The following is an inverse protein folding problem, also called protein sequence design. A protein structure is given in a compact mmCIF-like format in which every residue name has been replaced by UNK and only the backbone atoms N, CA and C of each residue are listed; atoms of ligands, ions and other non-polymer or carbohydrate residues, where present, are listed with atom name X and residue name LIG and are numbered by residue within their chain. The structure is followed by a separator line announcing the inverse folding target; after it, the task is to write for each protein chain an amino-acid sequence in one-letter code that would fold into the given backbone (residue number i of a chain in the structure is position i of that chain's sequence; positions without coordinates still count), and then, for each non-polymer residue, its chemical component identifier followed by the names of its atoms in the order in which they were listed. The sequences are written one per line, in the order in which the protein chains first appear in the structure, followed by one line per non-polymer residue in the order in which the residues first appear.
data_IF_623731983789
#
_entry.id   IF_623731983789
#
_cell.length_a   1.000
_cell.length_b   1.000
_cell.length_c   1.000
_cell.angle_alpha   90.00
_cell.angle_beta   90.00
_cell.angle_gamma   90.00
#
_symmetry.space_group_name_H-M   'P 1'
#
loop_
_entity.id
_entity.type
_entity.pdbx_description
1 polymer ?
#
# COMPACT_ATOMS: atom_id res chain seq x y z
N UNK A 1 6.98 -2.13 -9.76
CA UNK A 1 5.72 -2.84 -9.65
C UNK A 1 5.41 -2.95 -7.98
N UNK A 2 3.80 -2.70 -7.72
CA UNK A 2 3.39 -2.93 -6.59
C UNK A 2 2.44 -4.18 -6.52
N UNK A 3 2.33 -5.06 -5.08
CA UNK A 3 1.14 -6.26 -4.68
C UNK A 3 0.98 -5.82 -3.90
N UNK A 4 -0.54 -5.53 -3.43
CA UNK A 4 -1.36 -5.28 -2.61
C UNK A 4 -2.20 -6.17 -2.37
N UNK A 5 -1.96 -6.86 -1.01
CA UNK A 5 -3.28 -8.53 -0.80
C UNK A 5 -3.89 -7.73 0.46
N UNK A 6 -5.56 -7.93 0.37
CA UNK A 6 -6.30 -7.23 0.86
C UNK A 6 -6.48 -8.51 2.02
N UNK A 7 -6.37 -8.15 3.46
CA UNK A 7 -5.97 -9.22 4.64
C UNK A 7 -7.87 -9.28 5.07
N UNK A 8 -7.93 -7.98 5.47
CA UNK A 8 -9.54 -7.91 5.86
C UNK A 8 -10.43 -6.27 5.26
N UNK A 9 -11.36 -6.21 4.95
CA UNK A 9 -12.05 -5.24 4.17
C UNK A 9 -13.51 -4.56 4.85
N UNK A 10 -13.52 -4.84 5.91
CA UNK A 10 -14.83 -4.54 7.03
C UNK A 10 -14.50 -3.40 7.79
N UNK A 11 -15.26 -2.74 7.83
CA UNK A 11 -15.56 -1.36 8.75
C UNK A 11 -16.04 -1.98 10.80
N UNK A 12 -15.25 -1.48 11.44
CA UNK A 12 -15.40 -1.79 12.51
C UNK A 12 -15.47 -3.34 13.25
N UNK A 13 -15.72 -3.86 12.83
CA UNK A 13 -16.43 -5.39 13.24
C UNK A 13 -15.69 -6.45 12.37
N UNK A 14 -15.69 -7.62 12.41
CA UNK A 14 -15.14 -8.85 11.74
C UNK A 14 -16.72 -9.14 11.25
N UNK A 15 -16.98 -9.88 10.18
CA UNK A 15 -18.26 -10.60 9.76
C UNK A 15 -17.95 -11.83 9.31
N UNK A 16 -19.02 -12.39 9.11
CA UNK A 16 -18.35 -14.27 7.60
C UNK A 16 -18.22 -14.14 6.91
N UNK A 17 -17.86 -13.36 6.21
CA UNK A 17 -17.31 -12.83 4.42
C UNK A 17 -15.51 -11.86 4.83
N UNK A 18 -15.76 -10.46 5.47
CA UNK A 18 -14.64 -9.53 5.55
C UNK A 18 -14.14 -9.74 7.24
N UNK A 19 -13.24 -9.96 7.05
CA UNK A 19 -12.29 -9.40 8.47
C UNK A 19 -12.01 -7.97 8.72
N UNK A 20 -11.75 -7.30 9.70
CA UNK A 20 -11.71 -6.13 9.81
C UNK A 20 -9.82 -5.38 9.38
N UNK A 21 -10.02 -4.40 9.13
CA UNK A 21 -8.36 -4.00 8.23
C UNK A 21 -7.31 -4.50 8.50
N UNK A 22 -7.11 -4.58 7.11
CA UNK A 22 -5.33 -5.00 7.04
C UNK A 22 -5.08 -5.09 5.39
N UNK A 23 -4.03 -4.31 5.21
CA UNK A 23 -3.41 -4.27 3.82
C UNK A 23 -1.84 -4.88 3.41
N UNK A 24 -1.39 -6.07 3.15
CA UNK A 24 -0.44 -6.38 2.69
C UNK A 24 0.32 -5.95 1.75
N UNK A 25 1.50 -5.20 1.57
CA UNK A 25 1.80 -3.96 0.33
C UNK A 25 3.22 -4.88 -0.07
N UNK A 26 3.84 -4.99 -0.88
CA UNK A 26 5.01 -5.75 -1.69
C UNK A 26 5.37 -5.05 -2.88
N UNK A 27 6.76 -4.81 -2.81
CA UNK A 27 7.40 -4.28 -3.91
C UNK A 27 8.52 -5.31 -4.99
N UNK A 28 8.37 -4.66 -6.18
CA UNK A 28 9.24 -5.81 -6.92
C UNK A 28 10.68 -5.65 -6.77
N UNK A 29 11.35 -4.56 -5.36
CA UNK A 29 12.99 -4.51 -5.15
C UNK A 29 13.12 -5.81 -4.35
N UNK A 30 12.16 -6.50 -3.71
CA UNK A 30 12.75 -7.53 -2.67
C UNK A 30 11.63 -8.31 -1.96
N UNK A 31 11.81 -9.25 -1.24
CA UNK A 31 10.95 -10.22 -0.52
C UNK A 31 10.58 -9.29 0.85
N UNK A 32 11.19 -7.99 1.49
CA UNK A 32 10.40 -7.57 1.97
C UNK A 32 8.77 -7.00 2.05
N UNK A 33 7.87 -6.76 2.78
CA UNK A 33 6.78 -6.49 2.97
C UNK A 33 6.26 -5.39 4.00
N UNK A 34 4.98 -4.98 3.59
CA UNK A 34 4.68 -3.95 4.99
C UNK A 34 3.16 -4.03 5.21
N UNK A 35 3.08 -3.90 6.16
CA UNK A 35 1.65 -4.10 6.79
C UNK A 35 0.74 -2.77 6.77
N UNK A 36 -0.56 -2.43 6.45
CA UNK A 36 -0.67 -0.79 6.55
C UNK A 36 -2.60 -1.51 7.53
N UNK A 37 -2.31 -1.04 8.43
CA UNK A 37 -3.39 -1.86 9.80
C UNK A 37 -3.14 -2.92 10.48
N UNK A 38 -3.49 -3.68 11.05
CA UNK A 38 -3.55 -4.81 11.91
C UNK A 38 -5.18 -4.98 12.84
N UNK A 39 -5.56 -4.77 12.00
CA UNK A 39 -6.76 -5.29 12.46
C UNK A 39 -6.77 -7.23 13.39
N UNK A 40 -7.46 -7.14 14.15
CA UNK A 40 -7.97 -8.22 14.65
C UNK A 40 -7.77 -9.55 13.73
N UNK A 41 -7.54 -10.62 14.11
CA UNK A 41 -7.82 -11.49 12.73
C UNK A 41 -6.64 -11.61 11.88
N UNK A 42 -5.65 -10.43 11.36
CA UNK A 42 -5.07 -9.96 10.62
C UNK A 42 -4.01 -12.11 10.39
N UNK A 43 -3.58 -11.99 11.85
CA UNK A 43 -2.37 -12.91 11.43
C UNK A 43 -2.74 -14.23 11.04
N UNK A 44 -4.39 -14.83 11.35
CA UNK A 44 -4.86 -15.65 10.53
C UNK A 44 -5.31 -15.79 8.87
N UNK A 45 -5.40 -14.52 8.76
CA UNK A 45 -5.91 -14.34 7.27
C UNK A 45 -4.30 -14.28 6.31
N UNK A 46 -3.12 -13.46 7.39
CA UNK A 46 -2.16 -13.96 6.54
C UNK A 46 -1.79 -15.50 6.31
N UNK A 47 -2.00 -16.51 7.09
CA UNK A 47 -1.80 -18.23 7.16
C UNK A 47 -2.41 -18.41 5.64
N UNK A 48 -2.94 -17.77 5.08
CA UNK A 48 -4.22 -17.98 4.05
C UNK A 48 -3.19 -17.23 2.79
N UNK A 49 -2.26 -16.64 2.68
CA UNK A 49 -1.17 -16.12 2.15
C UNK A 49 -0.01 -16.63 2.13
N UNK A 50 1.05 -16.61 0.80
CA UNK A 50 2.64 -16.79 0.61
C UNK A 50 3.37 -16.08 1.91
N UNK A 51 2.95 -14.91 2.84
CA UNK A 51 3.41 -13.97 2.86
C UNK A 51 4.43 -14.43 3.98
N UNK A 52 5.54 -14.29 4.29
CA UNK A 52 6.26 -14.73 5.94
C UNK A 52 6.09 -13.77 7.04
N UNK A 53 5.88 -13.90 7.64
CA UNK A 53 6.12 -12.70 9.02
C UNK A 53 7.51 -12.10 9.28
N UNK A 54 8.67 -13.03 8.69
CA UNK A 54 10.15 -13.10 8.68
C UNK A 54 10.38 -11.30 7.74
N UNK A 55 9.73 -11.46 6.63
CA UNK A 55 9.64 -10.72 5.98
C UNK A 55 9.28 -9.48 5.62
N UNK A 56 8.22 -9.34 7.04
CA UNK A 56 7.54 -8.42 7.20
C UNK A 56 8.57 -7.49 7.64
N UNK A 57 8.80 -5.82 6.67
CA UNK A 57 9.58 -5.40 7.08
C UNK A 57 9.07 -3.76 8.03
N UNK A 58 7.81 -3.30 7.40
CA UNK A 58 6.93 -2.29 8.83
C UNK A 58 5.75 -2.64 9.07
N UNK A 59 5.24 -2.03 10.57
CA UNK A 59 3.74 -2.08 10.17
C UNK A 59 3.40 -0.72 10.33
N UNK A 60 2.67 -0.51 9.44
CA UNK A 60 1.87 0.93 9.48
C UNK A 60 0.09 1.04 10.15
N UNK A 61 0.59 2.00 10.94
CA UNK A 61 -1.53 2.00 11.76
C UNK A 61 -1.81 3.33 11.36
N UNK A 62 -2.39 3.33 10.58
CA UNK A 62 -3.18 4.44 10.27
C UNK A 62 -4.03 5.68 11.31
N UNK A 63 -4.88 4.75 12.63
CA UNK A 63 -5.26 5.66 13.82
C UNK A 63 -5.38 4.46 14.75
N UNK A 64 -6.05 4.74 16.35
CA UNK A 64 -5.99 4.00 17.17
C UNK A 64 -7.54 3.08 17.05
N UNK A 65 -7.64 3.19 16.44
CA UNK A 65 -8.95 2.37 16.70
C UNK A 65 -8.79 0.93 16.71
N UNK A 66 -9.77 -0.34 17.20
CA UNK A 66 -9.48 -1.21 17.46
C UNK A 66 -9.47 -2.46 16.33
N UNK A 67 -10.32 -2.34 15.40
CA UNK A 67 -10.71 -2.75 14.42
C UNK A 67 -9.35 -2.65 13.38
N UNK A 68 -8.05 -1.89 13.62
CA UNK A 68 -6.94 -1.02 12.71
C UNK A 68 -5.66 -1.73 14.01
N UNK A 69 -5.78 -1.93 14.64
CA UNK A 69 -4.32 -2.63 15.70
C UNK A 69 -5.07 -3.42 16.84
N UNK A 70 -5.79 -3.86 16.98
CA UNK A 70 -5.82 -5.20 18.06
C UNK A 70 -5.16 -6.55 17.46
N UNK A 71 -5.07 -6.61 16.00
CA UNK A 71 -4.46 -7.60 15.98
C UNK A 71 -2.55 -7.80 16.09
N UNK A 72 -1.97 -5.93 16.43
CA UNK A 72 -1.23 -6.22 16.69
C UNK A 72 0.16 -6.96 17.49
N UNK A 73 -0.09 -7.40 18.53
CA UNK A 73 0.52 -8.02 20.18
C UNK A 73 0.43 -9.70 19.25
N UNK A 74 -0.72 -9.96 18.96
CA UNK A 74 -0.58 -11.62 18.12
C UNK A 74 0.46 -11.89 17.38
N UNK A 75 0.48 -10.91 16.47
CA UNK A 75 0.81 -10.92 14.99
C UNK A 75 2.90 -10.48 15.48
N UNK A 76 3.17 -10.12 16.29
CA UNK A 76 4.25 -9.59 16.98
C UNK A 76 4.60 -10.97 17.79
N UNK A 77 4.12 -11.36 18.50
CA UNK A 77 4.25 -12.60 18.87
C UNK A 77 4.68 -13.82 18.39
N UNK A 78 3.31 -14.14 17.00
CA UNK A 78 3.70 -15.21 16.33
C UNK A 78 4.69 -14.75 15.70
N UNK A 79 5.32 -13.85 15.04
CA UNK A 79 6.78 -13.87 14.21
C UNK A 79 8.00 -14.27 15.13
N UNK A 80 7.99 -13.21 15.87
CA UNK A 80 8.87 -13.64 17.23
C UNK A 80 8.58 -15.39 17.37
N UNK A 81 7.96 -16.49 17.82
CA UNK A 81 7.41 -17.47 17.57
C UNK A 81 8.06 -18.58 16.56
N UNK A 82 8.16 -17.58 15.26
CA UNK A 82 8.19 -18.00 13.82
C UNK A 82 9.93 -17.66 14.10
N UNK A 83 10.98 -17.58 14.60
CA UNK A 83 12.19 -17.47 15.04
C UNK A 83 12.44 -16.34 14.19
N UNK A 84 12.07 -15.02 13.79
CA UNK A 84 12.02 -13.56 13.30
C UNK A 84 13.29 -12.87 14.60
N UNK A 85 14.06 -12.93 13.55
CA UNK A 85 15.25 -12.13 14.08
C UNK A 85 15.41 -10.27 13.65
N UNK A 86 15.54 -10.69 12.31
CA UNK A 86 15.42 -8.72 12.06
C UNK A 86 14.21 -8.08 12.50
N UNK A 87 15.02 -6.97 12.68
CA UNK A 87 13.91 -5.52 13.53
C UNK A 87 13.02 -5.16 12.28
N UNK A 88 12.00 -4.98 13.29
CA UNK A 88 10.54 -4.47 12.42
C UNK A 88 10.69 -2.76 12.86
N UNK A 89 9.96 -1.71 11.95
CA UNK A 89 9.45 -0.75 12.15
C UNK A 89 8.01 -0.90 12.50
N UNK A 90 7.72 -0.30 13.84
CA UNK A 90 5.98 -0.06 14.00
C UNK A 90 5.94 1.86 13.86
N UNK A 91 5.12 1.67 12.68
CA UNK A 91 4.80 3.23 11.74
C UNK A 91 3.77 3.39 12.47
N UNK A 92 3.14 4.13 14.03
CA UNK A 92 1.96 3.82 15.11
C UNK A 92 1.91 5.66 15.58
N UNK A 93 0.57 5.86 15.49
CA UNK A 93 0.37 6.73 16.69
C UNK A 93 1.28 6.30 17.77
N UNK A 94 1.64 7.67 18.70
CA UNK A 94 1.99 6.77 20.40
C UNK A 94 1.14 6.23 21.06
N UNK A 95 0.17 6.24 21.28
CA UNK A 95 -1.19 5.59 21.96
C UNK A 95 -1.17 4.10 21.94
N UNK A 96 -0.56 3.65 20.58
CA UNK A 96 -0.57 2.34 20.03
C UNK A 96 0.99 1.57 20.41
N UNK A 97 1.71 2.62 20.70
CA UNK A 97 3.08 1.75 21.10
C UNK A 97 3.32 1.71 22.46
N UNK A 98 2.32 2.97 23.05
CA UNK A 98 1.81 2.85 24.58
C UNK A 98 1.08 1.85 25.43
N UNK A 99 0.15 1.38 24.51
CA UNK A 99 -0.84 0.02 24.24
C UNK A 99 -0.05 -1.18 24.12
N UNK A 100 0.75 -1.12 23.10
CA UNK A 100 1.77 -2.15 22.86
C UNK A 100 2.49 -2.99 24.08
N UNK A 101 3.37 -2.08 24.89
CA UNK A 101 4.38 -2.29 25.58
C UNK A 101 3.65 -2.27 26.84
N UNK A 102 1.87 -2.15 27.07
CA UNK A 102 1.31 -2.28 28.26
C UNK A 102 1.23 -3.16 28.23
N UNK A 103 0.61 -4.60 27.26
CA UNK A 103 0.61 -5.32 26.80
C UNK A 103 1.64 -6.39 27.22
N UNK A 104 2.53 -6.19 26.27
CA UNK A 104 4.18 -6.74 26.69
C UNK A 104 4.22 -6.99 28.28
N UNK A 105 3.78 -6.13 28.78
CA UNK A 105 4.33 -6.15 30.24
C UNK A 105 3.10 -6.98 30.87
N UNK A 106 1.84 -6.97 30.85
CA UNK A 106 0.77 -7.40 30.96
C UNK A 106 1.06 -9.02 31.17
N UNK A 107 1.67 -9.53 29.35
CA UNK A 107 1.46 -10.79 28.99
C UNK A 107 2.88 -11.84 28.99
N UNK A 108 3.69 -10.94 30.39
CA UNK A 108 5.07 -11.84 29.90
C UNK A 108 5.60 -11.82 28.85
N UNK A 109 5.33 -11.21 27.65
CA UNK A 109 5.55 -10.94 25.75
C UNK A 109 7.00 -10.83 25.64
N UNK A 110 7.97 -11.49 25.76
CA UNK A 110 9.40 -11.07 25.11
C UNK A 110 9.49 -11.32 23.53
N UNK A 111 10.18 -10.59 22.88
CA UNK A 111 10.00 -10.62 21.65
C UNK A 111 11.82 -10.98 21.35
N UNK A 112 11.97 -12.10 20.55
CA UNK A 112 13.83 -11.60 20.02
C UNK A 112 14.12 -10.86 18.90
N UNK A 113 13.36 -10.03 18.97
CA UNK A 113 13.85 -9.21 17.76
C UNK A 113 12.94 -7.73 18.56
N UNK A 114 14.15 -6.65 17.95
CA UNK A 114 13.29 -5.84 17.98
C UNK A 114 12.41 -4.89 16.99
N UNK A 115 11.52 -4.12 17.89
CA UNK A 115 10.65 -3.28 17.12
C UNK A 115 10.41 -1.71 17.10
N UNK A 116 10.83 -1.42 16.76
CA UNK A 116 11.53 0.17 16.59
C UNK A 116 10.15 1.25 16.06
N UNK A 117 10.05 1.92 17.44
CA UNK A 117 8.89 2.62 16.77
C UNK A 117 9.23 3.91 15.93
N UNK A 118 8.21 4.48 15.12
CA UNK A 118 8.11 5.80 14.39
C UNK A 118 6.97 6.28 14.97
N UNK A 119 6.99 7.48 15.58
CA UNK A 119 5.83 8.05 15.56
C UNK A 119 5.41 8.62 14.41
N UNK A 120 4.24 8.48 14.05
CA UNK A 120 3.81 8.46 12.57
C UNK A 120 3.50 10.04 12.92
N UNK A 121 3.31 11.13 13.56
CA UNK A 121 2.77 11.98 13.73
C UNK A 121 4.38 13.13 13.57
N UNK A 122 5.55 12.29 13.42
CA UNK A 122 6.69 13.22 13.85
C UNK A 122 7.02 13.87 12.69
N UNK A 123 7.07 13.16 11.50
CA UNK A 123 7.61 13.78 9.97
C UNK A 123 6.84 13.00 8.76
N UNK A 124 6.63 13.77 8.08
CA UNK A 124 6.33 13.46 6.70
C UNK A 124 6.38 11.60 6.00
N UNK A 125 7.87 11.90 5.98
CA UNK A 125 8.00 10.71 5.31
C UNK A 125 8.75 9.70 6.32
N UNK A 126 8.27 8.63 6.68
CA UNK A 126 8.13 7.35 7.67
C UNK A 126 8.79 6.05 7.54
N UNK A 127 9.07 6.16 6.19
CA UNK A 127 9.99 5.02 5.86
C UNK A 127 10.52 4.87 4.19
N UNK A 128 11.83 5.23 4.38
CA UNK A 128 12.65 5.20 3.46
C UNK A 128 13.64 4.16 2.99
N UNK A 129 14.22 3.86 1.74
CA UNK A 129 15.25 2.51 1.02
C UNK A 129 15.35 3.31 -0.35
N UNK A 130 16.63 2.76 -1.03
CA UNK A 130 17.12 2.25 -2.08
C UNK A 130 15.50 2.48 -2.72
N UNK A 131 15.27 3.26 -3.53
CA UNK A 131 14.24 2.98 -4.56
C UNK A 131 12.40 2.73 -4.11
N UNK A 132 12.31 2.83 -2.53
CA UNK A 132 11.24 3.06 -1.81
C UNK A 132 10.90 3.98 -1.22
N UNK A 133 9.51 4.41 -1.10
CA UNK A 133 9.39 5.65 0.04
C UNK A 133 8.40 5.42 0.17
N UNK A 134 7.75 5.46 1.75
CA UNK A 134 6.41 5.45 2.36
C UNK A 134 6.33 7.24 2.85
N UNK A 135 5.16 8.17 2.50
CA UNK A 135 5.37 9.35 2.86
C UNK A 135 3.74 9.03 3.85
N UNK A 136 3.36 9.83 5.07
CA UNK A 136 2.52 9.85 5.60
C UNK A 136 1.78 11.21 5.27
N UNK A 137 0.27 11.31 5.13
CA UNK A 137 -0.52 12.56 4.83
C UNK A 137 -1.92 12.24 6.36
N UNK A 138 -2.21 13.36 6.35
CA UNK A 138 -3.25 13.95 7.55
C UNK A 138 -4.36 13.80 7.07
N UNK A 139 -4.91 13.18 7.81
CA UNK A 139 -6.81 12.85 7.47
C UNK A 139 -7.72 13.47 7.91
N UNK A 140 -8.91 13.44 8.49
CA UNK A 140 -10.21 14.01 9.27
C UNK A 140 -10.88 12.72 9.49
N UNK A 141 -10.57 12.48 10.66
CA UNK A 141 -11.81 11.37 11.84
C UNK A 141 -11.47 11.59 13.29
N UNK A 142 -12.52 10.52 14.20
CA UNK A 142 -12.50 10.97 15.35
C UNK A 142 -11.42 11.09 15.95
N UNK A 143 -9.79 10.33 15.77
CA UNK A 143 -9.32 10.69 16.10
C UNK A 143 -8.63 10.66 15.42
N UNK A 144 -6.77 11.44 15.43
CA UNK A 144 -5.41 11.58 14.47
C UNK A 144 -5.85 10.16 13.77
N UNK A 145 -5.81 10.65 12.48
CA UNK A 145 -6.25 9.41 11.28
C UNK A 145 -4.92 10.42 10.20
N UNK A 146 -4.29 8.72 9.11
CA UNK A 146 -3.73 8.85 8.49
C UNK A 146 -3.77 8.10 7.21
N UNK A 147 -3.45 8.69 5.78
CA UNK A 147 -3.01 7.92 4.80
C UNK A 147 -1.74 7.47 4.67
N UNK A 148 -0.82 6.79 4.13
CA UNK A 148 0.24 6.07 3.66
C UNK A 148 0.33 6.61 1.99
N UNK A 149 1.18 7.03 1.01
CA UNK A 149 1.45 6.94 -0.34
C UNK A 149 2.88 6.28 -0.09
N UNK A 150 2.72 5.10 -0.53
CA UNK A 150 4.45 4.65 -1.29
C UNK A 150 4.25 4.24 -2.44
N UNK A 151 5.58 4.97 -2.73
CA UNK A 151 6.54 5.01 -4.05
C UNK A 151 7.75 4.16 -4.37
N UNK A 152 7.60 3.38 -5.53
CA UNK A 152 8.50 2.22 -6.05
C UNK A 152 9.16 3.35 -6.90
N UNK A 153 10.22 2.98 -7.04
CA UNK A 153 11.25 3.40 -8.41
C UNK A 153 12.40 2.04 -8.71
N UNK A 154 11.70 1.89 -10.34
CA UNK A 154 13.31 1.10 -10.47
C UNK A 154 13.80 1.64 -11.44
N UNK A 155 15.47 1.51 -11.04
CA UNK A 155 16.15 1.81 -12.24
C UNK A 155 16.98 1.03 -13.09
N UNK A 156 16.40 1.22 -14.47
CA UNK A 156 17.01 -0.07 -15.34
C UNK A 156 17.88 0.85 -16.62
N UNK A 157 18.77 0.30 -17.10
CA UNK A 157 19.53 1.18 -18.34
C UNK A 157 19.57 -0.17 -19.26
N UNK A 158 18.80 0.62 -20.12
CA UNK A 158 18.33 0.39 -21.83
C UNK A 158 19.51 0.73 -23.20
N UNK A 159 19.64 0.03 -23.23
CA UNK A 159 20.76 0.07 -24.47
C UNK A 159 19.59 0.30 -25.89
N UNK A 160 20.22 1.47 -26.42
CA UNK A 160 19.64 1.69 -27.79
C UNK A 160 20.09 0.83 -29.13
N UNK A 161 19.48 -0.64 -28.33
CA UNK A 161 19.98 -2.11 -29.44
C UNK A 161 20.18 -1.57 -30.93
N UNK A 162 19.28 -0.74 -31.97
CA UNK A 162 19.07 -0.42 -33.16
C UNK A 162 20.14 0.15 -33.48
N UNK A 163 20.50 1.78 -32.95
CA UNK A 163 21.70 2.47 -33.18
C UNK A 163 23.00 1.31 -32.88
N UNK A 164 23.06 0.52 -31.97
CA UNK A 164 24.55 -0.57 -31.62
C UNK A 164 24.42 -1.44 -33.00
N UNK A 165 23.10 -2.31 -33.65
CA UNK A 165 22.92 -2.58 -34.57
C UNK A 165 23.57 -1.88 -35.93
N UNK A 166 22.76 -0.77 -36.10
CA UNK A 166 23.46 0.18 -36.79
C UNK A 166 24.51 0.38 -37.68
N UNK A 167 25.46 0.32 -36.18
CA UNK A 167 26.49 0.53 -36.37
C UNK A 167 27.55 -0.75 -36.10
N UNK A 168 26.89 -1.71 -36.72
CA UNK A 168 27.44 -2.70 -36.52
C UNK A 168 27.96 -3.78 -35.24
N UNK A 169 27.90 -3.30 -34.04
CA UNK A 169 28.39 -3.78 -33.05
C UNK A 169 27.89 -5.04 -32.89
N UNK A 170 28.13 -6.60 -32.89
CA UNK A 170 27.38 -7.82 -32.45
C UNK A 170 26.76 -7.59 -31.17
N UNK A 171 25.72 -8.28 -30.65
CA UNK A 171 25.50 -8.36 -29.51
C UNK A 171 26.34 -8.94 -28.47
N UNK A 172 26.54 -8.81 -27.13
CA UNK A 172 27.52 -9.78 -26.41
C UNK A 172 28.67 -8.67 -25.06
N UNK A 173 29.47 -9.10 -24.86
CA UNK A 173 30.49 -8.39 -24.15
C UNK A 173 29.80 -7.14 -23.85
N UNK A 174 30.63 -6.59 -25.36
CA UNK A 174 30.41 -4.65 -25.56
C UNK A 174 28.99 -4.48 -25.18
N UNK A 175 28.08 -4.83 -25.50
CA UNK A 175 26.64 -4.39 -25.10
C UNK A 175 26.51 -4.68 -23.77
N UNK A 176 27.33 -5.43 -22.97
CA UNK A 176 26.83 -5.36 -21.36
C UNK A 176 27.96 -4.11 -21.08
N UNK A 177 29.11 -4.16 -21.45
CA UNK A 177 30.08 -3.11 -20.67
C UNK A 177 29.25 -1.45 -20.99
N UNK A 178 28.75 -1.56 -22.51
CA UNK A 178 28.08 -0.25 -22.57
C UNK A 178 26.63 -0.11 -21.61
N UNK A 179 26.26 -0.98 -21.27
CA UNK A 179 25.03 -1.34 -20.26
C UNK A 179 25.70 -0.76 -18.81
N UNK A 180 26.65 -1.34 -18.54
CA UNK A 180 26.99 -1.07 -17.19
C UNK A 180 27.99 -0.06 -17.36
N UNK A 181 27.56 1.57 -18.07
CA UNK A 181 28.25 2.88 -18.04
C UNK A 181 29.82 2.54 -18.39
N UNK A 182 30.39 1.50 -19.07
CA UNK A 182 31.91 1.36 -19.62
C UNK A 182 31.82 1.89 -21.10
N UNK A 183 33.00 2.45 -21.63
CA UNK A 183 33.14 3.33 -22.65
C UNK A 183 34.07 1.72 -23.41
N UNK A 184 33.59 1.35 -24.81
CA UNK A 184 34.06 0.52 -25.08
C UNK A 184 34.85 0.64 -26.65
N UNK A 185 36.16 0.17 -26.22
CA UNK A 185 36.44 0.75 -28.10
C UNK A 185 36.30 -0.36 -29.04
N UNK A 186 35.81 -0.14 -30.70
CA UNK A 186 35.01 -0.86 -31.37
C UNK A 186 35.76 0.09 -32.67
N UNK A 187 35.83 -0.93 -33.91
CA UNK A 187 36.48 0.09 -34.84
C UNK A 187 37.21 0.88 -35.40
N UNK A 188 38.20 0.98 -34.29
CA UNK A 188 38.90 2.19 -34.41
C UNK A 188 38.74 2.92 -33.57
N UNK A 189 37.81 3.41 -32.69
CA UNK A 189 36.99 4.13 -32.44
C UNK A 189 36.35 3.89 -30.83
N UNK A 190 36.67 4.41 -29.81
CA UNK A 190 35.46 4.37 -28.47
C UNK A 190 34.36 4.97 -28.37
N UNK A 191 33.69 3.76 -28.22
CA UNK A 191 32.02 3.80 -28.13
C UNK A 191 31.36 4.48 -26.50
N UNK A 192 31.28 5.64 -26.23
CA UNK A 192 30.53 6.08 -25.15
C UNK A 192 29.43 5.55 -24.73
N UNK A 193 29.30 4.95 -23.43
CA UNK A 193 28.31 3.85 -22.70
C UNK A 193 27.16 4.95 -23.24
N UNK A 194 26.87 6.48 -22.75
CA UNK A 194 26.53 7.32 -22.33
C UNK A 194 25.52 7.71 -24.10
N UNK A 195 26.18 7.50 -24.81
CA UNK A 195 25.60 7.61 -26.18
C UNK A 195 24.71 6.43 -26.45
N UNK A 196 24.86 5.36 -25.93
CA UNK A 196 24.07 4.33 -26.47
C UNK A 196 23.35 3.25 -25.07
N UNK A 197 23.38 3.89 -23.97
CA UNK A 197 23.09 3.75 -22.89
C UNK A 197 22.27 4.84 -22.13
N UNK A 198 20.74 4.16 -21.98
CA UNK A 198 19.62 5.24 -21.57
C UNK A 198 19.18 4.87 -20.04
N UNK A 199 19.19 5.46 -19.05
CA UNK A 199 18.79 5.34 -17.94
C UNK A 199 17.28 5.77 -17.86
N UNK A 200 16.19 4.34 -17.86
CA UNK A 200 14.88 4.48 -17.79
C UNK A 200 14.38 4.34 -16.18
N UNK A 201 13.57 5.33 -16.04
CA UNK A 201 13.19 5.54 -14.90
C UNK A 201 11.87 5.13 -14.34
N UNK A 202 11.26 3.89 -13.94
CA UNK A 202 9.82 3.41 -14.03
C UNK A 202 9.37 3.64 -12.56
N UNK A 203 8.22 4.50 -12.15
CA UNK A 203 7.48 4.82 -10.94
C UNK A 203 6.29 4.20 -10.61
N UNK A 204 5.82 3.74 -9.87
CA UNK A 204 5.00 3.04 -9.68
C UNK A 204 4.35 3.95 -7.93
N UNK A 205 3.15 4.34 -7.51
CA UNK A 205 2.66 4.51 -6.51
C UNK A 205 1.06 4.86 -6.04
N UNK A 206 1.07 4.20 -5.29
CA UNK A 206 -0.14 3.95 -4.26
C UNK A 206 -0.31 4.74 -3.17
N UNK A 207 -1.67 5.45 -2.80
CA UNK A 207 -1.85 6.29 -1.75
C UNK A 207 -3.13 5.07 -1.06
N UNK A 208 -2.90 4.82 0.40
CA UNK A 208 -3.38 4.02 1.04
C UNK A 208 -3.98 4.72 2.09
N UNK A 209 -5.48 4.71 2.16
CA UNK A 209 -5.93 5.48 3.34
C UNK A 209 -6.80 5.23 4.41
N UNK A 210 -6.63 5.47 5.58
CA UNK A 210 -7.39 5.10 6.83
C UNK A 210 -8.41 5.60 6.58
N UNK A 211 -9.25 5.78 7.92
CA UNK A 211 -10.20 6.11 8.44
C UNK A 211 -10.53 8.05 8.00
N UNK A 212 -11.66 8.27 7.01
CA UNK A 212 -11.86 10.06 6.63
C UNK A 212 -13.06 9.84 6.42
N UNK A 213 -13.16 11.64 6.95
CA UNK A 213 -14.48 12.21 6.88
C UNK A 213 -14.70 13.03 5.56
N UNK A 214 -13.04 13.14 5.06
CA UNK A 214 -13.23 14.15 4.14
C UNK A 214 -11.98 13.77 2.90
N UNK A 215 -12.83 12.89 1.99
CA UNK A 215 -11.54 12.40 0.92
C UNK A 215 -10.99 13.34 0.17
N UNK A 216 -11.20 14.69 0.07
CA UNK A 216 -10.27 15.96 -0.39
C UNK A 216 -9.30 16.15 0.08
N UNK A 217 -8.84 15.79 1.57
CA UNK A 217 -7.12 15.75 1.94
C UNK A 217 -6.72 14.93 1.43
N UNK A 218 -6.52 13.61 0.34
CA UNK A 218 -6.18 13.45 -0.17
C UNK A 218 -5.60 13.55 -1.62
N UNK A 219 -6.12 14.42 -2.05
CA UNK A 219 -5.67 15.46 -3.64
C UNK A 219 -4.12 15.63 -3.49
N UNK A 220 -3.50 16.32 -2.91
CA UNK A 220 -2.28 16.11 -2.27
C UNK A 220 -1.27 14.67 -2.77
N UNK A 221 -1.57 13.94 -1.64
CA UNK A 221 -0.97 12.10 -1.44
C UNK A 221 -1.46 11.85 -3.12
N UNK A 222 -2.26 12.14 -4.32
CA UNK A 222 -2.90 11.80 -5.46
C UNK A 222 -1.81 12.12 -6.45
N UNK A 223 -1.63 13.12 -6.29
CA UNK A 223 -0.42 13.68 -7.40
C UNK A 223 -0.03 12.90 -7.65
N UNK A 224 0.14 12.56 -9.29
CA UNK A 224 1.00 11.25 -9.92
C UNK A 224 1.11 10.19 -9.37
N UNK A 225 0.15 9.55 -8.54
CA UNK A 225 -0.41 8.19 -7.94
C UNK A 225 -0.92 7.54 -8.83
N UNK A 226 -0.79 6.35 -9.22
CA UNK A 226 -2.02 5.37 -9.78
C UNK A 226 -2.50 5.01 -9.68
N UNK A 227 -2.96 4.62 -8.39
CA UNK A 227 -3.53 3.82 -7.37
C UNK A 227 -4.48 4.62 -5.82
N UNK A 228 -5.11 4.84 -6.10
CA UNK A 228 -6.03 5.23 -4.75
C UNK A 228 -6.78 3.81 -3.99
N UNK A 229 -5.90 3.33 -3.16
CA UNK A 229 -6.74 2.91 -2.06
C UNK A 229 -7.80 3.50 -0.57
N UNK A 230 -9.22 3.04 -0.49
CA UNK A 230 -9.29 4.08 0.67
C UNK A 230 -10.95 3.90 1.23
N UNK A 231 -11.72 4.03 1.82
CA UNK A 231 -12.67 3.42 3.08
C UNK A 231 -13.66 4.66 1.92
N UNK A 232 -15.18 3.46 1.68
CA UNK A 232 -16.04 3.79 1.23
C UNK A 232 -17.24 3.10 2.61
N UNK A 233 -17.23 3.70 3.72
CA UNK A 233 -17.52 2.69 4.74
C UNK A 233 -19.18 2.73 4.21
N UNK A 234 -19.77 3.68 3.41
CA UNK A 234 -21.42 3.73 3.39
C UNK A 234 -21.74 4.35 1.68
N UNK A 235 -23.16 3.59 1.35
CA UNK A 235 -23.27 4.85 0.24
C UNK A 235 -23.98 6.08 0.78
N UNK A 236 -24.07 7.31 0.31
CA UNK A 236 -24.65 8.34 0.53
C UNK A 236 -26.09 8.54 1.25
N UNK A 237 -26.45 7.93 0.72
CA UNK A 237 -28.27 7.46 1.48
C UNK A 237 -28.04 7.54 2.92
N UNK A 238 -26.80 6.38 2.61
CA UNK A 238 -26.83 5.78 4.25
C UNK A 238 -25.99 6.50 5.16
N UNK A 239 -24.90 7.79 4.70
CA UNK A 239 -24.46 7.88 5.56
C UNK A 239 -24.97 9.63 5.75
N UNK A 240 -26.23 10.36 5.25
CA UNK A 240 -27.04 10.90 5.64
C UNK A 240 -27.84 10.88 6.72
N UNK A 241 -28.32 9.51 6.72
CA UNK A 241 -29.22 8.67 7.60
C UNK A 241 -28.09 8.60 9.13
N UNK A 242 -27.10 8.47 9.13
CA UNK A 242 -26.29 7.84 10.33
C UNK A 242 -25.56 9.09 10.62
N UNK A 243 -25.67 10.45 9.76
CA UNK A 243 -25.33 11.51 9.65
C UNK A 243 -23.32 11.45 10.29
N UNK A 244 -22.93 12.66 10.88
CA UNK A 244 -21.89 12.88 10.55
C UNK A 244 -21.17 12.42 11.95
N UNK A 245 -21.46 12.29 12.95
CA UNK A 245 -20.99 11.60 14.18
C UNK A 245 -19.70 10.64 13.73
N UNK A 246 -20.21 9.53 13.23
CA UNK A 246 -18.98 8.67 12.98
C UNK A 246 -17.53 8.92 12.21
N UNK A 247 -17.23 9.77 11.85
CA UNK A 247 -16.76 10.77 10.59
C UNK A 247 -16.03 9.80 9.45
N UNK A 248 -17.50 8.80 9.12
CA UNK A 248 -16.36 7.91 7.88
C UNK A 248 -17.23 9.01 6.33
N UNK A 249 -16.15 8.15 4.86
CA UNK A 249 -16.51 8.84 3.66
C UNK A 249 -17.64 8.03 3.27
N UNK A 250 -18.95 8.54 2.22
CA UNK A 250 -19.61 7.45 1.34
C UNK A 250 -18.46 7.35 -0.09
N UNK A 251 -19.60 6.45 -0.91
CA UNK A 251 -18.80 5.83 -2.25
C UNK A 251 -18.92 7.27 -3.39
N UNK A 252 -19.77 7.82 -3.04
CA UNK A 252 -20.06 8.96 -3.36
C UNK A 252 -19.27 10.04 -3.24
N UNK A 253 -18.58 10.18 -2.00
CA UNK A 253 -17.28 11.27 -1.69
C UNK A 253 -16.35 11.05 -2.09
N UNK A 254 -16.10 9.67 -2.13
CA UNK A 254 -14.70 9.19 -2.34
C UNK A 254 -14.55 9.09 -3.95
N UNK A 255 -15.64 8.64 -4.39
CA UNK A 255 -15.72 9.05 -6.34
C UNK A 255 -15.27 10.12 -6.65
N UNK A 256 -16.03 11.48 -6.43
CA UNK A 256 -15.68 12.43 -6.48
C UNK A 256 -14.32 13.28 -6.29
N UNK A 257 -13.92 12.69 -5.10
CA UNK A 257 -12.65 13.17 -5.01
C UNK A 257 -11.49 12.64 -5.86
N UNK A 258 -11.66 11.27 -5.95
CA UNK A 258 -11.02 10.50 -6.55
C UNK A 258 -10.91 11.23 -8.28
N UNK A 259 -12.07 11.75 -8.42
CA UNK A 259 -12.12 12.16 -9.87
C UNK A 259 -11.25 13.53 -10.01
N UNK A 260 -11.60 14.45 -8.53
CA UNK A 260 -10.87 15.50 -8.58
C UNK A 260 -9.65 15.26 -8.27
N UNK A 261 -8.61 14.51 -8.06
CA UNK A 261 -7.28 14.33 -7.81
C UNK A 261 -6.73 13.60 -9.24
N UNK A 262 -7.80 13.22 -10.55
CA UNK A 262 -7.09 12.52 -11.62
C UNK A 262 -6.82 11.32 -11.62
N UNK A 263 -6.58 10.37 -10.22
CA UNK A 263 -6.25 9.19 -9.92
C UNK A 263 -6.87 7.76 -10.85
N UNK A 264 -6.17 7.38 -11.89
CA UNK A 264 -6.46 6.24 -12.76
C UNK A 264 -7.41 5.17 -12.00
N UNK A 265 -6.88 4.74 -11.15
CA UNK A 265 -7.16 3.34 -10.05
C UNK A 265 -7.66 4.02 -8.84
N UNK A 266 -9.38 3.33 -8.62
CA UNK A 266 -9.67 3.95 -7.25
C UNK A 266 -10.02 1.71 -6.80
N UNK A 267 -9.54 1.88 -5.75
CA UNK A 267 -9.79 0.49 -4.99
C UNK A 267 -10.61 0.74 -3.34
N UNK A 268 -11.90 0.64 -3.44
CA UNK A 268 -13.02 0.80 -1.99
C UNK A 268 -12.73 -0.36 -1.22
N UNK A 269 -12.50 -0.16 0.08
CA UNK A 269 -12.41 -1.36 1.38
C UNK A 269 -13.39 -0.38 2.24
N UNK A 270 -13.05 -1.12 3.65
CA UNK A 270 -13.74 -0.62 5.09
C UNK A 270 -15.14 -0.43 4.49
N UNK A 271 -15.55 -1.69 4.60
CA UNK A 271 -17.09 -1.49 4.21
C UNK A 271 -18.07 -1.82 5.08
N UNK A 272 -18.96 -1.03 5.60
CA UNK A 272 -20.18 -1.44 6.30
C UNK A 272 -20.90 -2.70 6.31
N UNK A 273 -20.46 -3.52 7.16
CA UNK A 273 -21.60 -4.98 7.70
C UNK A 273 -23.06 -5.02 7.05
N UNK A 274 -23.14 -3.64 7.27
CA UNK A 274 -25.14 -3.23 6.66
C UNK A 274 -24.87 -3.59 5.25
N UNK A 275 -23.74 -3.49 4.87
CA UNK A 275 -23.68 -3.91 2.77
C UNK A 275 -23.30 -5.02 2.35
N UNK A 276 -23.07 -5.86 2.85
CA UNK A 276 -22.84 -6.96 2.69
C UNK A 276 -23.26 -7.90 1.82
N UNK A 277 -25.03 -7.41 1.82
CA UNK A 277 -25.68 -8.65 0.79
C UNK A 277 -25.23 -8.25 -0.69
N UNK A 278 -25.76 -8.40 -1.61
CA UNK A 278 -25.30 -8.23 -3.19
C UNK A 278 -25.79 -7.13 -3.59
N UNK A 279 -26.73 -6.85 -2.94
CA UNK A 279 -27.73 -5.06 -3.12
C UNK A 279 -26.71 -3.83 -2.44
N UNK A 280 -26.09 -4.06 -1.28
CA UNK A 280 -25.63 -3.00 -0.91
C UNK A 280 -23.91 -3.36 -1.54
N UNK A 281 -23.47 -4.28 -1.73
CA UNK A 281 -22.09 -3.89 -2.91
C UNK A 281 -22.44 -3.42 -4.30
N UNK A 282 -23.53 -3.76 -4.56
CA UNK A 282 -24.03 -2.98 -5.88
C UNK A 282 -24.32 -2.06 -5.94
N UNK A 283 -24.64 -1.46 -4.90
CA UNK A 283 -25.07 0.28 -4.44
C UNK A 283 -23.88 0.81 -4.59
N UNK A 284 -23.05 0.60 -3.88
CA UNK A 284 -21.54 1.25 -3.57
C UNK A 284 -21.05 0.97 -4.77
N UNK A 285 -20.88 -0.22 -5.71
CA UNK A 285 -20.43 0.37 -7.49
C UNK A 285 -21.12 1.00 -7.93
N UNK A 286 -22.55 1.05 -8.32
CA UNK A 286 -23.91 2.03 -8.91
C UNK A 286 -23.10 3.65 -8.48
N UNK A 287 -22.87 3.58 -7.35
CA UNK A 287 -22.76 5.17 -6.93
C UNK A 287 -20.90 5.71 -6.87
N UNK A 288 -20.27 4.54 -7.32
CA UNK A 288 -19.00 5.06 -7.52
C UNK A 288 -18.68 5.48 -8.92
N UNK A 289 -19.69 4.66 -9.80
CA UNK A 289 -19.63 5.03 -11.40
C UNK A 289 -20.45 5.76 -11.89
N UNK A 290 -20.91 6.35 -11.17
CA UNK A 290 -22.16 7.64 -11.10
C UNK A 290 -21.09 8.78 -11.35
N UNK A 291 -19.85 8.87 -10.34
CA UNK A 291 -19.51 10.04 -9.85
C UNK A 291 -17.74 9.90 -10.67
N UNK A 292 -17.20 8.94 -10.27
CA UNK A 292 -15.78 8.27 -11.18
C UNK A 292 -15.59 7.82 -12.67
N UNK A 293 -15.07 8.21 -13.20
CA UNK A 293 -14.83 7.72 -14.69
C UNK A 293 -13.30 6.75 -14.80
N UNK A 294 -12.38 6.65 -13.63
CA UNK A 294 -11.54 5.43 -14.05
C UNK A 294 -12.16 4.40 -13.57
N UNK A 295 -10.41 3.21 -13.59
CA UNK A 295 -11.26 2.19 -13.42
C UNK A 295 -12.03 2.17 -11.41
N UNK A 296 -12.72 1.54 -11.29
CA UNK A 296 -13.04 1.34 -10.00
C UNK A 296 -12.99 -0.10 -9.34
N UNK A 297 -12.87 -0.66 -8.49
CA UNK A 297 -12.78 -1.84 -7.57
C UNK A 297 -13.62 -2.10 -6.29
N UNK A 298 -14.11 -2.80 -5.75
CA UNK A 298 -14.33 -3.54 -4.46
C UNK A 298 -13.12 -4.94 -3.90
N UNK A 299 -13.04 -3.72 -2.86
CA UNK A 299 -11.47 -5.19 -2.71
C UNK A 299 -12.45 -5.93 -1.84
N UNK A 300 -12.05 -7.76 -2.24
CA UNK A 300 -12.46 -8.29 -1.13
C UNK A 300 -11.36 -8.93 -0.41
N UNK A 301 -11.69 -9.77 1.06
CA UNK A 301 -10.58 -10.41 1.73
C UNK A 301 -9.64 -11.17 0.74
N UNK A 302 -8.44 -11.18 0.87
CA UNK A 302 -7.32 -11.92 -0.21
C UNK A 302 -7.13 -11.91 -1.68
N UNK A 303 -7.93 -10.71 -1.84
CA UNK A 303 -7.76 -10.20 -3.31
C UNK A 303 -6.64 -9.66 -3.61
N UNK A 304 -5.63 -10.01 -4.38
CA UNK A 304 -4.68 -9.24 -4.76
C UNK A 304 -4.65 -8.28 -5.91
N UNK A 305 -3.44 -7.04 -5.78
CA UNK A 305 -4.11 -6.03 -6.72
C UNK A 305 -2.38 -5.74 -7.38
N UNK A 306 -2.25 -5.96 -8.34
CA UNK A 306 -0.67 -6.08 -9.16
C UNK A 306 -0.82 -4.42 -10.15
N UNK A 307 0.14 -3.36 -9.31
CA UNK A 307 -0.39 -2.20 -9.60
C UNK A 307 1.49 -2.25 -10.84
N UNK A 308 1.37 -2.03 -12.28
CA UNK A 308 3.10 -1.94 -12.72
C UNK A 308 3.27 -0.61 -13.23
N UNK A 309 4.87 -0.03 -13.29
CA UNK A 309 5.03 0.87 -13.68
C UNK A 309 4.07 2.08 -14.58
N UNK A 310 3.29 1.33 -15.45
CA UNK A 310 2.88 2.02 -16.30
C UNK A 310 0.90 2.35 -16.19
N UNK A 311 0.95 2.34 -14.89
CA UNK A 311 -0.02 2.75 -14.04
C UNK A 311 -1.51 1.34 -14.30
N UNK A 312 -0.91 0.45 -15.04
CA UNK A 312 -1.92 -0.86 -14.90
C UNK A 312 -2.29 -1.48 -14.36
N UNK A 313 -3.70 -1.97 -13.24
CA UNK A 313 -3.94 -2.56 -12.09
C UNK A 313 -4.73 -4.20 -12.54
N UNK A 314 -3.89 -4.52 -12.53
CA UNK A 314 -4.63 -6.40 -12.49
C UNK A 314 -4.97 -7.25 -11.33
N UNK A 315 -6.17 -7.89 -10.97
CA UNK A 315 -6.72 -8.58 -10.03
C UNK A 315 -6.98 -10.12 -9.82
N UNK A 316 -6.64 -10.58 -9.07
CA UNK A 316 -6.40 -11.78 -8.49
C UNK A 316 -7.51 -12.03 -7.65
N UNK A 317 -8.92 -12.51 -7.83
CA UNK A 317 -9.96 -13.12 -6.62
C UNK A 317 -8.89 -14.65 -6.11
N UNK A 318 -9.61 -14.12 -4.82
CA UNK A 318 -9.18 -15.82 -3.71
C UNK A 318 -10.73 -16.70 -4.00
#
# INVERSE_FOLDING_TARGET
MLKLTFLGTSSGTPTRQRNVSGLAVQSVLGADWFLVDCGEGTQHRLQQTPLSLNDMAAVCITHVHGDHCYGLPGLLASAGMGRRSKPLKLIAPLPVREWFEATRRLTDLHLPYEVEHVDVESRALVYGAPGLRIERHVLRHRVPSHAYRVQVETRRVRLKADALRAIGLPPGPAWRALQGGEDVPFNGTVLRSADFAEMQVDTAAAVLGGDNADPALLYGACQGAQLLVHEATYTQEVLDKVGPGPMHSSARLLAEAAQAAGVPNLVLTHLSPRHQNAEGMAALVAETQAHYRGNAFLANDLDVFELDGAGKVTVTHA
#
